data_IF_492647843676
#
_entry.id   IF_492647843676
#
_cell.length_a   1.000
_cell.length_b   1.000
_cell.length_c   1.000
_cell.angle_alpha   90.00
_cell.angle_beta   90.00
_cell.angle_gamma   90.00
#
_symmetry.space_group_name_H-M   'P 1'
#
loop_
_entity.id
_entity.type
_entity.pdbx_description
1 polymer ?
#
# COMPACT_ATOMS: atom_id res chain seq x y z
N UNK A 1 -8.56 14.03 -19.27
CA UNK A 1 -7.59 13.53 -18.81
C UNK A 1 -7.44 13.62 -17.24
N UNK A 2 -7.57 12.75 -16.32
CA UNK A 2 -7.40 12.86 -14.92
C UNK A 2 -6.37 13.72 -14.24
N UNK A 3 -6.59 14.52 -13.64
CA UNK A 3 -5.91 15.73 -12.94
C UNK A 3 -6.45 15.11 -11.78
N UNK A 4 -5.04 15.11 -10.37
CA UNK A 4 -5.89 15.34 -8.79
C UNK A 4 -4.27 15.05 -8.34
N UNK A 5 -4.76 15.56 -6.48
CA UNK A 5 -3.90 15.69 -5.81
C UNK A 5 -4.31 14.58 -4.46
N UNK A 6 -2.89 14.52 -3.69
CA UNK A 6 -3.39 13.68 -2.31
C UNK A 6 -3.40 14.77 -1.40
N UNK A 7 -4.78 14.37 -0.09
CA UNK A 7 -5.37 15.52 0.27
C UNK A 7 -4.87 15.13 2.02
N UNK A 8 -3.69 15.12 2.35
CA UNK A 8 -3.27 14.63 4.14
C UNK A 8 -4.32 15.53 4.92
N UNK A 9 -4.64 14.86 6.20
CA UNK A 9 -4.84 14.72 7.32
C UNK A 9 -5.63 16.08 7.96
N UNK A 10 -6.08 16.97 6.95
CA UNK A 10 -7.12 17.70 7.57
C UNK A 10 -8.89 17.02 7.56
N UNK A 11 -9.33 17.62 8.78
CA UNK A 11 -10.46 16.82 9.07
C UNK A 11 -11.50 17.83 9.98
N UNK A 12 -11.14 19.60 9.27
CA UNK A 12 -11.85 20.33 9.66
C UNK A 12 -12.83 20.63 8.24
N UNK A 13 -13.93 20.37 8.62
CA UNK A 13 -14.94 20.22 6.94
C UNK A 13 -14.84 21.77 6.68
N UNK A 14 -14.61 22.78 6.75
CA UNK A 14 -14.97 24.09 6.11
C UNK A 14 -13.33 24.56 5.67
N UNK A 15 -12.42 23.98 6.24
CA UNK A 15 -11.11 24.38 5.49
C UNK A 15 -11.13 23.10 3.89
N UNK A 16 -11.15 21.69 4.34
CA UNK A 16 -11.79 20.59 3.20
C UNK A 16 -12.65 21.70 2.52
N UNK A 17 -13.39 22.20 2.53
CA UNK A 17 -14.56 22.65 1.14
C UNK A 17 -13.77 23.68 0.55
N UNK A 18 -13.11 24.67 1.28
CA UNK A 18 -12.12 25.44 0.77
C UNK A 18 -10.81 24.91 -0.14
N UNK A 19 -10.48 23.79 0.65
CA UNK A 19 -9.30 23.68 -0.19
C UNK A 19 -9.64 22.65 -1.66
N UNK A 20 -11.13 22.22 -1.56
CA UNK A 20 -11.63 21.23 -2.75
C UNK A 20 -11.78 22.10 -3.52
N UNK A 21 -12.28 23.37 -3.35
CA UNK A 21 -13.24 24.30 -4.38
C UNK A 21 -11.62 24.92 -5.06
N UNK A 22 -10.86 24.93 -4.25
CA UNK A 22 -9.37 25.43 -5.25
C UNK A 22 -8.96 24.64 -5.89
N UNK A 23 -8.87 23.59 -5.89
CA UNK A 23 -8.11 22.25 -6.49
C UNK A 23 -9.16 21.89 -7.23
N UNK A 24 -10.64 21.92 -7.74
CA UNK A 24 -11.17 22.43 -8.81
C UNK A 24 -11.16 23.58 -9.77
N UNK A 25 -10.23 24.68 -9.05
CA UNK A 25 -10.04 26.46 -9.45
C UNK A 25 -9.02 25.94 -10.68
N UNK A 26 -8.28 25.20 -9.68
CA UNK A 26 -6.79 24.37 -10.45
C UNK A 26 -6.56 23.76 -11.50
N UNK A 27 -8.27 23.47 -11.86
CA UNK A 27 -8.44 22.30 -12.40
C UNK A 27 -8.41 20.62 -12.57
N UNK A 28 -8.31 20.58 -11.09
CA UNK A 28 -8.24 18.72 -10.64
C UNK A 28 -9.38 18.74 -10.71
N UNK A 29 -9.80 17.35 -10.84
CA UNK A 29 -11.10 16.46 -11.10
C UNK A 29 -11.04 15.82 -10.42
N UNK A 30 -10.11 15.01 -9.25
CA UNK A 30 -9.82 13.74 -8.52
C UNK A 30 -9.14 14.18 -7.61
N UNK A 31 -9.26 13.68 -6.48
CA UNK A 31 -8.45 13.89 -4.94
C UNK A 31 -8.67 12.22 -4.59
N UNK A 32 -7.19 11.80 -3.75
CA UNK A 32 -7.01 11.08 -3.00
C UNK A 32 -7.30 11.41 -1.27
N UNK A 33 -8.20 10.73 -0.63
CA UNK A 33 -8.00 11.47 0.72
C UNK A 33 -7.41 10.04 1.49
N UNK A 34 -6.63 10.50 2.37
CA UNK A 34 -6.13 9.17 3.51
C UNK A 34 -7.07 9.02 4.07
N UNK A 35 -7.18 7.52 4.54
CA UNK A 35 -7.70 7.01 5.57
C UNK A 35 -7.26 6.07 6.56
N UNK A 36 -6.63 6.46 7.87
CA UNK A 36 -6.04 5.91 8.65
C UNK A 36 -6.73 5.19 9.56
N UNK A 37 -6.14 3.90 10.33
CA UNK A 37 -6.66 3.63 11.12
C UNK A 37 -7.46 3.95 12.58
N UNK A 38 -6.47 5.26 12.57
CA UNK A 38 -7.39 6.32 13.37
C UNK A 38 -8.36 7.22 12.90
N UNK A 39 -8.73 7.22 11.55
CA UNK A 39 -9.96 7.87 11.09
C UNK A 39 -11.06 7.12 10.78
N UNK A 40 -11.05 5.87 11.24
CA UNK A 40 -11.97 4.47 10.94
C UNK A 40 -12.66 5.06 12.95
N UNK A 41 -11.56 5.29 13.78
CA UNK A 41 -11.91 4.49 15.03
C UNK A 41 -12.73 5.77 15.63
N UNK A 42 -12.38 7.23 15.08
CA UNK A 42 -12.42 8.60 15.78
C UNK A 42 -13.34 9.28 14.70
N UNK A 43 -12.95 9.56 13.51
CA UNK A 43 -13.40 10.35 12.69
C UNK A 43 -14.39 10.03 11.16
N UNK A 44 -15.06 8.62 11.66
CA UNK A 44 -15.61 7.83 10.54
C UNK A 44 -16.92 8.55 9.83
N UNK A 45 -17.64 9.54 10.90
CA UNK A 45 -18.38 10.21 10.35
C UNK A 45 -17.73 11.68 9.46
N UNK A 46 -16.88 12.27 9.91
CA UNK A 46 -16.16 13.32 9.40
C UNK A 46 -15.38 12.76 8.32
N UNK A 47 -14.82 11.55 7.82
CA UNK A 47 -14.62 11.27 6.55
C UNK A 47 -15.58 11.17 5.02
N UNK A 48 -17.48 10.04 5.82
CA UNK A 48 -18.50 10.77 5.07
C UNK A 48 -18.39 11.56 4.83
N UNK A 49 -18.69 12.90 5.57
CA UNK A 49 -18.91 14.20 5.08
C UNK A 49 -17.65 14.99 4.28
N UNK A 50 -16.22 14.60 4.50
CA UNK A 50 -15.01 14.68 3.47
C UNK A 50 -15.28 14.64 2.33
N UNK A 51 -15.84 13.10 2.06
CA UNK A 51 -16.15 12.46 0.61
C UNK A 51 -17.37 13.27 0.19
N UNK A 52 -18.70 13.61 0.65
CA UNK A 52 -19.84 14.19 0.24
C UNK A 52 -19.27 15.57 -0.10
N UNK A 53 -18.15 16.55 0.62
CA UNK A 53 -17.91 17.45 0.38
C UNK A 53 -17.21 17.88 -0.70
N UNK A 54 -16.04 16.65 -1.28
CA UNK A 54 -15.60 16.41 -2.04
C UNK A 54 -15.78 16.38 -3.75
N UNK A 55 -17.40 15.60 -3.84
CA UNK A 55 -17.90 15.25 -4.53
C UNK A 55 -19.05 16.35 -5.01
N UNK A 56 -19.42 17.18 -3.72
CA UNK A 56 -20.55 18.22 -4.30
C UNK A 56 -19.62 19.62 -5.04
N UNK A 57 -18.31 19.35 -4.83
CA UNK A 57 -17.75 20.39 -5.83
C UNK A 57 -17.02 19.62 -7.12
N UNK A 58 -17.44 18.38 -7.10
CA UNK A 58 -17.05 18.10 -8.85
C UNK A 58 -15.95 17.35 -8.45
N UNK A 59 -15.55 16.52 -7.63
CA UNK A 59 -14.22 15.99 -7.56
C UNK A 59 -14.47 14.21 -7.39
N UNK A 60 -13.89 13.28 -8.41
CA UNK A 60 -13.28 11.63 -8.19
C UNK A 60 -12.99 11.89 -7.20
N UNK A 61 -13.28 10.95 -5.88
CA UNK A 61 -13.17 10.40 -4.39
C UNK A 61 -12.30 8.83 -4.56
N UNK A 62 -10.99 8.97 -4.35
CA UNK A 62 -10.66 7.72 -3.90
C UNK A 62 -10.15 7.50 -2.20
N UNK A 63 -9.80 6.91 -2.21
CA UNK A 63 -9.34 6.82 -0.58
C UNK A 63 -8.16 5.94 -0.28
N UNK A 64 -7.21 6.20 0.53
CA UNK A 64 -5.95 5.73 0.74
C UNK A 64 -5.69 5.06 2.06
N UNK A 65 -5.27 3.98 1.91
CA UNK A 65 -5.17 3.39 3.64
C UNK A 65 -3.76 3.50 4.35
N UNK A 66 -3.91 5.00 4.39
CA UNK A 66 -2.62 5.75 4.92
C UNK A 66 -1.85 4.86 6.00
N UNK A 67 -0.81 4.59 6.08
CA UNK A 67 0.22 4.13 7.26
C UNK A 67 -0.66 2.52 7.25
N UNK A 68 -1.49 1.95 7.27
CA UNK A 68 -2.09 0.89 7.82
C UNK A 68 -1.56 -0.30 7.92
N UNK A 69 -1.54 -0.96 8.96
CA UNK A 69 -0.37 -2.27 9.34
C UNK A 69 1.16 -1.90 8.90
N UNK A 70 1.62 -0.79 8.65
CA UNK A 70 3.09 -0.39 8.22
C UNK A 70 3.17 -1.08 6.59
N UNK A 71 2.11 -1.40 5.90
CA UNK A 71 2.25 -2.35 5.00
C UNK A 71 2.23 -1.21 3.70
N UNK A 72 0.98 -0.01 3.49
CA UNK A 72 0.88 0.82 2.71
C UNK A 72 1.42 2.05 2.98
N UNK A 73 1.61 2.80 2.02
CA UNK A 73 2.57 4.23 2.01
C UNK A 73 1.79 5.34 3.54
N UNK A 74 2.73 5.91 3.96
CA UNK A 74 2.41 6.85 4.43
C UNK A 74 2.60 6.89 6.23
N UNK A 75 2.80 7.84 6.77
CA UNK A 75 3.69 8.19 8.06
C UNK A 75 2.51 7.55 9.42
N UNK A 76 1.46 7.54 8.78
CA UNK A 76 -0.09 7.41 10.02
C UNK A 76 0.57 6.47 11.16
N UNK A 77 0.05 6.27 12.71
CA UNK A 77 0.47 5.57 13.35
C UNK A 77 -0.62 4.19 12.92
N UNK A 78 0.27 2.89 12.93
CA UNK A 78 -0.66 1.42 13.31
C UNK A 78 -1.10 0.98 14.44
N UNK A 79 -2.17 1.08 14.62
CA UNK A 79 -2.86 0.38 16.07
C UNK A 79 -2.81 -0.94 15.77
N UNK A 80 -3.10 -1.39 14.47
CA UNK A 80 -3.36 -2.65 14.19
C UNK A 80 -2.05 -3.51 15.24
N UNK A 81 -0.74 -3.16 14.69
CA UNK A 81 0.31 -3.49 15.05
C UNK A 81 0.73 -3.91 16.73
N UNK A 82 0.47 -3.17 16.88
CA UNK A 82 0.33 -2.92 18.33
C UNK A 82 -0.41 -3.58 19.05
N UNK A 83 -1.80 -3.75 18.65
CA UNK A 83 -2.80 -4.91 19.23
C UNK A 83 -2.59 -6.35 18.76
N UNK A 84 -1.75 -6.55 17.66
CA UNK A 84 -1.89 -7.76 17.38
C UNK A 84 -0.59 -7.95 16.56
N UNK A 85 0.58 -8.20 18.13
CA UNK A 85 1.88 -8.39 17.93
C UNK A 85 2.40 -9.52 17.02
N UNK A 86 1.13 -10.69 17.03
CA UNK A 86 1.79 -12.08 16.59
C UNK A 86 1.38 -11.97 15.02
N UNK A 87 0.63 -11.25 14.29
CA UNK A 87 0.45 -10.83 13.38
C UNK A 87 1.38 -9.85 12.64
N UNK A 88 2.64 -9.31 12.98
CA UNK A 88 3.65 -8.97 12.78
C UNK A 88 4.39 -9.29 11.95
N UNK A 89 5.16 -8.88 11.04
CA UNK A 89 6.29 -9.75 10.34
C UNK A 89 7.25 -9.91 10.99
N UNK A 90 8.21 -11.73 10.72
CA UNK A 90 9.30 -11.57 11.17
C UNK A 90 10.33 -11.62 10.39
N UNK A 91 11.44 -11.29 10.72
CA UNK A 91 12.76 -11.30 10.00
C UNK A 91 13.95 -12.79 11.04
N UNK A 92 13.84 -13.39 10.24
CA UNK A 92 15.15 -14.38 10.30
C UNK A 92 16.66 -14.02 10.13
N UNK A 93 17.40 -14.31 10.67
CA UNK A 93 18.85 -14.61 11.23
C UNK A 93 19.52 -15.35 11.72
N UNK A 94 20.76 -15.50 11.31
CA UNK A 94 21.55 -16.62 12.21
C UNK A 94 21.65 -16.79 14.37
N UNK A 95 21.66 -15.41 14.26
CA UNK A 95 21.31 -15.32 15.64
C UNK A 95 20.33 -15.08 16.20
N UNK A 96 18.99 -15.51 15.82
CA UNK A 96 17.72 -15.35 15.69
C UNK A 96 16.54 -14.98 15.01
N UNK A 97 15.40 -14.64 15.50
CA UNK A 97 14.41 -14.06 15.44
C UNK A 97 14.08 -12.44 15.86
N UNK A 98 13.41 -11.54 14.94
CA UNK A 98 12.61 -10.32 15.88
C UNK A 98 11.64 -10.14 14.82
N UNK A 99 11.06 -9.24 15.45
CA UNK A 99 9.31 -8.73 14.95
C UNK A 99 9.38 -7.43 14.36
N UNK A 100 8.93 -6.99 13.47
CA UNK A 100 9.27 -5.43 13.25
C UNK A 100 7.68 -5.34 13.07
N UNK A 101 7.86 -3.72 13.35
CA UNK A 101 6.36 -2.93 13.41
C UNK A 101 5.57 -2.75 12.39
N UNK A 102 5.48 -4.01 11.38
CA UNK A 102 4.75 -3.84 10.37
C UNK A 102 4.05 -5.22 10.16
N UNK A 103 2.68 -5.28 9.74
CA UNK A 103 1.88 -6.25 9.52
C UNK A 103 2.06 -7.25 8.80
N UNK A 104 2.11 -8.50 9.16
CA UNK A 104 2.15 -9.96 7.99
C UNK A 104 1.00 -9.79 7.05
N UNK A 105 1.28 -9.51 5.69
CA UNK A 105 0.24 -9.58 4.78
C UNK A 105 -0.80 -10.95 4.61
N UNK A 106 -0.17 -12.17 5.56
CA UNK A 106 -0.67 -13.51 4.92
C UNK A 106 -1.41 -13.86 6.44
N UNK A 107 -1.18 -12.58 7.66
CA UNK A 107 -2.38 -12.90 8.52
C UNK A 107 -3.69 -12.87 8.18
N UNK A 108 -4.19 -14.33 9.03
CA UNK A 108 -6.05 -14.06 8.55
C UNK A 108 -6.22 -12.37 9.43
N UNK A 109 -5.74 -12.42 10.48
CA UNK A 109 -6.04 -10.86 11.20
C UNK A 109 -5.67 -9.86 10.27
N UNK A 110 -4.90 -9.34 9.72
CA UNK A 110 -4.29 -8.46 9.40
C UNK A 110 -5.45 -8.41 7.81
N UNK A 111 -5.97 -9.75 7.20
CA UNK A 111 -6.61 -9.75 5.80
C UNK A 111 -8.12 -9.21 6.50
N UNK A 112 -8.30 -9.38 7.54
CA UNK A 112 -9.75 -9.42 8.40
C UNK A 112 -9.81 -7.53 8.34
N UNK A 113 -8.90 -7.54 8.35
CA UNK A 113 -9.28 -5.43 9.34
C UNK A 113 -9.26 -5.02 7.57
N UNK A 114 -7.73 -5.38 7.15
CA UNK A 114 -7.78 -4.51 5.71
C UNK A 114 -9.58 -4.75 5.10
N UNK A 115 -10.34 -6.20 5.22
CA UNK A 115 -11.67 -5.78 4.17
C UNK A 115 -12.61 -5.21 5.62
N UNK A 116 -12.80 -4.96 6.60
CA UNK A 116 -13.24 -4.20 7.51
C UNK A 116 -13.05 -2.69 6.87
N UNK A 117 -11.35 -2.16 6.72
CA UNK A 117 -11.52 -1.09 5.82
C UNK A 117 -12.42 -0.35 4.84
N UNK A 118 -11.93 -1.56 3.73
CA UNK A 118 -12.88 -1.38 2.54
C UNK A 118 -14.20 -1.48 2.91
N UNK A 119 -15.01 -2.24 3.82
CA UNK A 119 -16.14 -1.44 3.66
C UNK A 119 -16.73 0.01 4.69
N UNK A 120 -15.81 0.54 5.20
CA UNK A 120 -15.53 1.36 5.99
C UNK A 120 -15.67 2.83 4.81
N UNK A 121 -14.29 2.59 3.44
CA UNK A 121 -14.31 3.09 2.54
C UNK A 121 -15.72 3.16 1.34
N UNK A 122 -15.88 1.79 1.57
CA UNK A 122 -17.58 1.88 0.65
C UNK A 122 -18.51 2.88 0.96
N UNK A 123 -18.78 2.74 2.43
CA UNK A 123 -19.51 3.03 3.32
C UNK A 123 -19.61 5.15 3.33
N UNK A 124 -18.63 5.72 2.85
CA UNK A 124 -18.18 6.58 2.70
C UNK A 124 -19.22 7.49 1.25
N UNK A 125 -19.17 6.87 0.43
CA UNK A 125 -19.71 7.09 -1.06
C UNK A 125 -18.31 7.46 -1.95
N UNK A 126 -17.63 7.07 -1.45
CA UNK A 126 -16.23 7.19 -2.29
C UNK A 126 -16.28 6.42 -3.05
N UNK A 127 -15.67 6.66 -4.68
CA UNK A 127 -15.83 6.13 -5.99
C UNK A 127 -15.05 5.09 -6.21
N UNK A 128 -13.45 5.21 -5.33
CA UNK A 128 -12.38 4.19 -5.50
C UNK A 128 -11.54 3.67 -4.22
N UNK A 129 -10.38 3.00 -4.66
CA UNK A 129 -9.77 3.04 -2.94
C UNK A 129 -8.45 2.90 -3.74
N UNK A 130 -7.69 3.85 -3.23
CA UNK A 130 -6.02 3.96 -4.20
C UNK A 130 -5.00 3.10 -2.80
N UNK A 131 -4.63 2.31 -3.48
CA UNK A 131 -3.16 0.93 -2.57
C UNK A 131 -1.92 1.44 -2.85
N UNK A 132 -1.45 2.73 -1.70
CA UNK A 132 -0.63 3.33 -2.02
C UNK A 132 0.75 2.50 -1.68
N UNK A 133 2.05 1.75 -2.55
CA UNK A 133 2.83 1.44 -2.56
C UNK A 133 3.21 -0.16 -1.36
N UNK A 134 2.33 -1.00 -1.71
CA UNK A 134 1.78 -1.96 -0.78
C UNK A 134 3.11 -2.84 -0.58
N UNK A 135 4.27 -3.02 0.42
CA UNK A 135 5.36 -3.82 0.51
C UNK A 135 5.51 -4.75 1.93
N UNK A 136 6.64 -5.82 1.57
CA UNK A 136 6.87 -6.48 2.73
C UNK A 136 8.54 -5.40 3.37
N UNK A 137 8.49 -5.79 4.85
CA UNK A 137 9.53 -5.08 4.69
C UNK A 137 11.37 -6.01 4.33
N UNK A 138 11.96 -5.45 3.76
CA UNK A 138 13.10 -5.18 3.15
C UNK A 138 14.30 -3.73 4.04
N UNK A 139 15.59 -4.01 4.48
CA UNK A 139 16.48 -3.76 5.26
C UNK A 139 17.74 -3.79 4.52
N UNK A 140 18.66 -2.72 4.47
CA UNK A 140 20.21 -2.98 4.99
C UNK A 140 20.50 -2.63 6.27
N UNK A 141 21.33 -3.52 6.81
CA UNK A 141 21.64 -2.93 8.31
C UNK A 141 22.98 -2.72 8.12
N UNK A 142 24.04 -2.04 7.98
CA UNK A 142 25.49 -1.50 8.73
C UNK A 142 25.87 -1.48 9.65
N UNK A 143 25.24 -0.98 10.52
CA UNK A 143 25.80 -0.21 12.06
C UNK A 143 25.46 -1.26 13.19
N UNK A 144 24.44 -2.76 12.91
CA UNK A 144 24.13 -3.70 13.45
C UNK A 144 25.12 -4.39 13.61
N UNK A 145 25.48 -5.16 12.64
CA UNK A 145 26.02 -6.44 11.72
C UNK A 145 27.93 -5.44 11.03
N UNK A 146 28.97 -5.95 11.71
CA UNK A 146 30.15 -6.07 10.82
C UNK A 146 30.35 -5.93 9.50
N UNK A 147 29.13 -6.10 8.75
CA UNK A 147 29.27 -6.49 7.37
C UNK A 147 27.64 -5.96 7.01
N UNK A 148 27.60 -5.30 5.70
CA UNK A 148 26.64 -5.24 5.35
C UNK A 148 25.47 -6.48 4.81
N UNK A 149 24.55 -6.40 5.45
CA UNK A 149 23.15 -8.03 6.02
C UNK A 149 22.09 -7.39 5.31
N UNK A 150 21.85 -7.99 4.11
CA UNK A 150 20.12 -7.97 3.99
C UNK A 150 19.38 -8.59 4.99
N UNK A 151 17.83 -7.85 5.48
CA UNK A 151 17.36 -8.62 6.19
C UNK A 151 15.88 -8.24 5.45
N UNK A 152 14.87 -9.32 5.53
CA UNK A 152 13.92 -9.06 4.64
C UNK A 152 12.69 -10.00 5.18
N UNK A 153 11.77 -9.70 5.15
CA UNK A 153 10.26 -10.08 6.08
C UNK A 153 9.30 -10.29 4.99
N UNK A 154 8.44 -11.93 5.12
CA UNK A 154 8.23 -11.68 6.16
C UNK A 154 8.71 -13.39 6.35
N UNK A 155 8.80 -13.56 7.41
CA UNK A 155 9.72 -14.90 7.93
C UNK A 155 8.84 -16.10 8.84
N UNK A 156 7.54 -15.32 9.34
CA UNK A 156 6.72 -15.59 10.16
C UNK A 156 5.87 -17.42 10.16
N UNK A 157 5.80 -18.40 10.55
CA UNK A 157 5.44 -20.01 10.38
C UNK A 157 4.52 -19.14 9.66
N UNK A 158 3.18 -18.87 8.85
CA UNK A 158 2.18 -18.76 7.83
C UNK A 158 3.23 -18.40 7.07
N UNK A 159 3.95 -17.57 6.80
CA UNK A 159 4.62 -17.46 5.28
C UNK A 159 5.82 -18.65 4.67
N UNK A 160 6.31 -19.07 5.99
CA UNK A 160 7.25 -20.69 5.89
C UNK A 160 6.46 -21.56 5.41
N UNK A 161 5.19 -21.60 6.09
CA UNK A 161 4.16 -22.77 5.76
C UNK A 161 3.99 -22.81 4.27
N UNK A 162 3.47 -21.50 3.52
CA UNK A 162 3.38 -21.28 1.90
C UNK A 162 4.10 -21.56 1.04
N UNK A 163 5.31 -20.85 1.58
CA UNK A 163 6.65 -21.06 1.13
C UNK A 163 7.11 -22.52 0.74
N UNK A 164 7.08 -23.46 1.95
CA UNK A 164 7.09 -24.89 1.33
C UNK A 164 6.06 -25.24 0.63
N UNK A 165 4.76 -25.28 1.02
CA UNK A 165 3.92 -25.47 -0.26
C UNK A 165 4.11 -25.54 -1.74
N UNK A 166 4.75 -23.89 -1.59
CA UNK A 166 4.61 -23.17 -3.13
C UNK A 166 5.81 -23.85 -4.09
N UNK A 167 7.04 -23.74 -3.02
CA UNK A 167 8.25 -24.72 -3.68
C UNK A 167 8.63 -26.22 -3.13
N UNK A 168 8.51 -26.44 -2.10
CA UNK A 168 8.68 -27.63 -1.91
C UNK A 168 9.65 -28.40 -1.10
N UNK A 169 10.38 -26.88 -0.63
CA UNK A 169 11.64 -27.29 0.76
C UNK A 169 10.94 -26.02 1.61
N UNK A 170 11.85 -25.83 2.50
CA UNK A 170 12.30 -24.85 3.26
C UNK A 170 12.73 -23.69 3.35
N UNK A 171 11.99 -22.20 3.49
CA UNK A 171 12.25 -20.86 3.01
C UNK A 171 13.99 -20.60 3.64
N UNK A 172 14.57 -20.36 2.88
CA UNK A 172 15.68 -20.25 3.06
C UNK A 172 15.93 -18.79 3.95
N UNK A 173 17.40 -18.66 4.20
CA UNK A 173 17.23 -16.92 5.45
C UNK A 173 18.08 -16.28 4.24
N UNK A 174 18.48 -16.52 2.81
CA UNK A 174 19.18 -15.93 2.43
C UNK A 174 18.13 -15.47 1.34
N UNK A 175 18.70 -14.46 0.60
CA UNK A 175 17.17 -13.19 -0.27
C UNK A 175 17.80 -14.12 -1.86
N UNK A 176 17.04 -15.14 -1.65
CA UNK A 176 17.29 -15.96 -3.12
C UNK A 176 16.17 -15.28 -4.42
N UNK A 177 16.22 -16.18 -5.85
CA UNK A 177 15.12 -15.57 -6.17
C UNK A 177 13.80 -16.01 -6.21
N UNK A 178 13.68 -17.46 -5.82
CA UNK A 178 12.69 -18.20 -5.48
C UNK A 178 12.02 -16.97 -3.97
N UNK A 179 12.87 -16.77 -2.86
CA UNK A 179 12.45 -16.24 -2.26
C UNK A 179 12.00 -14.29 -2.59
N UNK A 180 12.32 -13.97 -3.99
CA UNK A 180 11.83 -12.63 -4.43
C UNK A 180 10.49 -12.89 -5.35
N UNK A 181 10.57 -14.03 -5.86
CA UNK A 181 8.87 -14.70 -6.57
C UNK A 181 8.31 -14.80 -5.35
N UNK A 182 8.55 -15.31 -4.26
CA UNK A 182 7.30 -15.70 -3.36
C UNK A 182 7.22 -14.57 -2.32
N UNK A 183 7.84 -13.03 -2.71
CA UNK A 183 7.31 -12.53 -1.94
C UNK A 183 6.26 -11.01 -2.83
N UNK A 184 7.00 -11.35 -4.07
CA UNK A 184 5.47 -10.72 -5.21
C UNK A 184 4.36 -11.44 -5.30
N UNK A 185 4.25 -12.77 -5.23
CA UNK A 185 3.42 -13.77 -5.84
C UNK A 185 2.29 -13.34 -4.14
N UNK A 186 3.38 -13.18 -2.87
CA UNK A 186 2.23 -13.10 -1.90
C UNK A 186 1.06 -11.36 -2.17
N UNK A 187 1.94 -10.06 -2.14
CA UNK A 187 1.41 -9.09 -2.48
C UNK A 187 0.70 -8.97 -3.35
N UNK A 188 0.69 -9.57 -4.94
CA UNK A 188 -0.04 -10.01 -5.93
C UNK A 188 -1.36 -10.27 -4.97
N UNK A 189 -1.25 -11.59 -4.68
CA UNK A 189 -2.10 -12.47 -3.92
C UNK A 189 -2.81 -11.58 -2.73
N UNK A 190 -2.69 -11.00 -2.01
CA UNK A 190 -3.20 -9.75 -1.30
C UNK A 190 -4.07 -8.97 -2.07
N UNK A 191 -3.03 -8.18 -2.92
CA UNK A 191 -3.90 -7.03 -3.78
C UNK A 191 -4.78 -7.72 -4.14
N UNK A 192 -5.02 -9.17 -5.32
CA UNK A 192 -6.10 -9.28 -5.66
C UNK A 192 -7.27 -9.48 -4.69
N UNK A 193 -7.34 -10.35 -3.50
CA UNK A 193 -7.62 -10.17 -1.99
C UNK A 193 -8.60 -9.07 -1.90
N UNK A 194 -8.02 -7.78 -1.89
CA UNK A 194 -8.34 -6.89 -1.79
C UNK A 194 -9.40 -6.46 -2.53
N UNK A 195 -8.55 -6.26 -4.04
CA UNK A 195 -9.94 -5.89 -4.99
C UNK A 195 -10.61 -6.35 -5.57
N UNK A 196 -10.68 -7.71 -5.18
CA UNK A 196 -12.17 -8.24 -5.34
C UNK A 196 -13.23 -7.78 -4.62
N UNK A 197 -12.82 -7.91 -2.91
CA UNK A 197 -13.40 -7.88 -1.99
C UNK A 197 -14.06 -5.97 -2.64
N UNK A 198 -13.07 -5.00 -2.89
CA UNK A 198 -13.89 -3.51 -2.74
C UNK A 198 -14.74 -3.24 -4.15
N UNK A 199 -14.03 -4.03 -5.60
CA UNK A 199 -15.20 -4.20 -6.55
C UNK A 199 -16.43 -4.81 -6.08
N UNK A 200 -16.21 -6.12 -5.13
CA UNK A 200 -17.90 -6.68 -4.92
C UNK A 200 -18.37 -5.35 -4.08
N UNK A 201 -17.99 -4.38 -3.89
CA UNK A 201 -18.96 -3.40 -2.92
C UNK A 201 -18.91 -1.81 -4.09
N UNK A 202 -18.76 -2.08 -5.14
CA UNK A 202 -18.89 -1.10 -6.26
C UNK A 202 -17.36 -0.15 -6.09
N UNK A 203 -16.13 -0.31 -5.50
CA UNK A 203 -15.40 0.70 -5.68
C UNK A 203 -14.41 0.39 -6.86
N UNK A 204 -13.57 1.42 -7.21
CA UNK A 204 -12.82 1.43 -8.23
C UNK A 204 -10.98 1.38 -7.91
N UNK A 205 -10.11 0.39 -8.13
CA UNK A 205 -9.36 -0.36 -7.63
C UNK A 205 -7.83 1.46 -8.23
N UNK A 206 -7.14 1.73 -7.71
CA UNK A 206 -6.03 2.16 -8.25
C UNK A 206 -4.56 1.85 -7.22
N UNK A 207 -3.70 1.16 -7.84
CA UNK A 207 -2.18 0.84 -7.38
C UNK A 207 -1.58 1.83 -7.50
N UNK A 208 -0.60 2.26 -6.60
CA UNK A 208 1.04 2.95 -6.53
C UNK A 208 1.98 1.67 -6.40
N UNK A 209 2.94 1.84 -7.32
CA UNK A 209 3.82 0.96 -6.94
C UNK A 209 5.41 1.76 -6.83
N UNK A 210 6.40 1.30 -6.07
CA UNK A 210 7.46 2.01 -6.22
C UNK A 210 7.86 1.92 -7.88
N UNK A 211 8.68 2.95 -8.18
CA UNK A 211 8.95 3.83 -9.57
C UNK A 211 10.15 3.05 -10.13
N UNK A 212 10.58 1.96 -9.39
CA UNK A 212 11.57 1.01 -10.25
C UNK A 212 10.98 -0.20 -9.47
N UNK A 213 11.43 -1.06 -10.90
CA UNK A 213 10.85 -2.59 -10.68
C UNK A 213 12.17 -3.07 -9.91
N UNK A 214 12.25 -2.82 -8.82
CA UNK A 214 13.34 -3.95 -8.06
C UNK A 214 13.20 -5.16 -7.23
N UNK A 215 13.21 -6.17 -7.33
CA UNK A 215 12.66 -7.37 -6.86
C UNK A 215 12.80 -7.12 -4.68
N UNK A 216 13.58 -6.28 -4.65
CA UNK A 216 14.14 -5.73 -2.85
C UNK A 216 12.45 -4.83 -2.09
N UNK A 217 11.60 -4.38 -3.39
CA UNK A 217 10.29 -3.75 -2.78
C UNK A 217 9.27 -4.65 -3.20
N UNK A 218 9.12 -5.79 -3.38
CA UNK A 218 8.33 -6.95 -3.53
C UNK A 218 7.45 -7.69 -4.95
N UNK A 219 7.30 -5.64 -5.72
CA UNK A 219 6.54 -5.97 -7.49
C UNK A 219 7.80 -5.43 -7.73
N UNK A 220 8.03 -6.38 -8.38
CA UNK A 220 9.00 -6.02 -9.80
C UNK A 220 8.98 -6.47 -11.42
N UNK A 221 7.59 -7.45 -11.52
CA UNK A 221 6.76 -7.61 -13.00
C UNK A 221 5.65 -6.89 -12.74
N UNK A 222 5.61 -5.79 -12.87
CA UNK A 222 4.05 -4.99 -13.44
C UNK A 222 3.59 -5.52 -14.42
N UNK A 223 3.86 -6.29 -15.42
CA UNK A 223 3.05 -7.02 -15.97
C UNK A 223 1.95 -8.14 -15.14
N UNK A 224 2.74 -8.98 -14.26
CA UNK A 224 1.84 -9.72 -13.37
C UNK A 224 0.39 -8.53 -12.51
N UNK A 225 0.97 -7.63 -12.18
CA UNK A 225 0.28 -6.75 -11.45
C UNK A 225 -1.13 -6.24 -12.33
N UNK A 226 -0.65 -5.86 -13.34
CA UNK A 226 -1.57 -4.98 -14.38
C UNK A 226 -2.93 -5.92 -14.74
N UNK A 227 -2.27 -7.40 -14.67
CA UNK A 227 -3.21 -8.76 -15.22
C UNK A 227 -4.21 -9.20 -14.08
N UNK A 228 -4.18 -8.47 -13.04
CA UNK A 228 -4.82 -8.91 -11.63
C UNK A 228 -6.22 -8.11 -12.08
N UNK A 229 -7.33 -9.22 -12.15
CA UNK A 229 -8.70 -8.56 -12.33
C UNK A 229 -8.90 -7.50 -11.00
N UNK A 230 -10.01 -6.90 -11.34
CA UNK A 230 -10.53 -5.65 -10.43
C UNK A 230 -9.13 -4.38 -10.29
N UNK A 231 -8.37 -4.60 -10.93
CA UNK A 231 -7.36 -3.43 -11.37
C UNK A 231 -7.80 -2.53 -12.38
N UNK A 232 -8.26 -0.86 -11.45
CA UNK A 232 -9.01 0.12 -13.21
C UNK A 232 -7.46 1.00 -13.35
N UNK A 233 -6.87 0.97 -12.47
CA UNK A 233 -5.42 2.26 -12.32
C UNK A 233 -4.15 1.35 -12.33
N UNK A 234 -3.66 1.76 -13.01
CA UNK A 234 -2.11 1.48 -12.45
C UNK A 234 -1.16 2.60 -12.21
N UNK A 235 -0.64 2.76 -11.45
CA UNK A 235 0.42 3.91 -11.67
C UNK A 235 1.70 4.05 -10.73
N UNK A 236 2.41 4.65 -10.74
CA UNK A 236 3.66 4.61 -9.74
C UNK A 236 3.94 6.48 -9.02
N UNK A 237 4.86 6.18 -8.27
CA UNK A 237 5.12 7.59 -7.83
C UNK A 237 6.21 8.14 -8.31
N UNK A 238 6.60 9.85 -8.76
CA UNK A 238 7.56 10.24 -9.21
C UNK A 238 8.66 10.43 -8.62
N UNK A 239 8.94 9.81 -7.93
CA UNK A 239 10.59 9.96 -6.26
C UNK A 239 11.77 11.04 -7.26
N UNK A 240 11.48 11.35 -8.20
CA UNK A 240 12.60 12.02 -9.23
C UNK A 240 13.92 12.96 -8.76
N UNK A 241 13.12 13.47 -7.27
CA UNK A 241 14.21 14.26 -6.82
C UNK A 241 14.92 13.03 -5.36
N UNK A 242 14.51 12.07 -5.40
CA UNK A 242 15.14 11.05 -4.88
C UNK A 242 16.07 9.94 -5.23
N UNK A 243 16.30 10.45 -6.42
CA UNK A 243 16.70 9.85 -7.33
C UNK A 243 17.68 10.81 -8.03
N UNK A 244 17.76 11.89 -8.10
CA UNK A 244 18.41 12.54 -8.32
C UNK A 244 18.51 12.96 -9.89
N UNK A 245 17.40 12.31 -10.60
CA UNK A 245 16.80 12.82 -11.94
C UNK A 245 16.07 13.86 -12.42
N UNK A 246 16.20 13.96 -13.85
CA UNK A 246 15.25 15.12 -14.10
C UNK A 246 13.86 14.69 -14.12
N UNK A 247 12.64 15.22 -13.79
CA UNK A 247 11.25 14.90 -14.04
C UNK A 247 11.54 14.05 -15.04
N UNK A 248 11.92 15.10 -16.64
CA UNK A 248 11.55 14.46 -18.16
C UNK A 248 12.21 12.94 -18.31
N UNK A 249 13.15 13.17 -17.30
CA UNK A 249 14.10 11.50 -17.75
C UNK A 249 13.59 10.22 -16.75
N UNK A 250 13.05 10.92 -15.74
CA UNK A 250 12.28 10.17 -14.96
C UNK A 250 10.99 9.28 -15.32
N UNK A 251 10.06 10.57 -15.82
CA UNK A 251 8.73 9.92 -16.48
C UNK A 251 9.15 9.21 -17.41
N UNK A 252 10.21 9.43 -18.36
CA UNK A 252 10.50 8.34 -19.84
C UNK A 252 10.84 7.01 -18.74
N UNK A 253 11.69 7.21 -18.48
CA UNK A 253 12.00 5.51 -17.57
C UNK A 253 10.64 4.62 -17.30
N UNK A 254 9.97 5.41 -16.45
CA UNK A 254 8.81 5.00 -15.82
C UNK A 254 7.80 4.40 -16.90
N UNK A 255 7.64 5.30 -17.71
CA UNK A 255 6.75 5.12 -18.52
C UNK A 255 7.47 4.17 -19.86
N UNK A 256 8.54 3.88 -20.13
CA UNK A 256 9.23 2.75 -20.65
C UNK A 256 8.98 1.58 -19.78
N UNK A 257 9.05 1.04 -18.43
CA UNK A 257 8.68 -0.18 -17.82
C UNK A 257 7.27 -0.52 -17.62
N UNK A 258 5.90 0.28 -17.98
CA UNK A 258 4.98 -0.15 -18.15
C UNK A 258 4.52 -0.34 -19.76
N UNK A 259 5.47 -0.48 -20.59
CA UNK A 259 4.74 -0.67 -21.92
C UNK A 259 5.68 -2.32 -22.57
#
# INVERSE_FOLDING_TARGET
>A
MKLGASYFGNRTLKHVRTDMEKMVDDGCNQVVHTMSEHDILYHSQTMVDIVKVSREVGLEVFLDPWGIGRVFGGESFSTFVKLFPEARQKLSFAEGEIKVNKACINSKAFRDKMLEWVDHAASTGAEGVFWDEPHLFYGEFTELFAKTKIIWGCTCLTCKDIFKNSYGYDMPMEFTDDVMEFRQETILNFLEYLSDHSSSKGLKNAVCVFPISEPKYGIYQWDKLVKLNNIDIFGSDPYWFSYNESVSGFVEKVSREVV
#
